data_IF_871272693588
#
_entry.id   IF_871272693588
#
_cell.length_a   1.000
_cell.length_b   1.000
_cell.length_c   1.000
_cell.angle_alpha   90.00
_cell.angle_beta   90.00
_cell.angle_gamma   90.00
#
_symmetry.space_group_name_H-M   'P 1'
#
loop_
_entity.id
_entity.type
_entity.pdbx_description
1 polymer ?
#
# COMPACT_ATOMS: atom_id res chain seq x y z
N UNK A 1 30.11 -17.32 -16.02
CA UNK A 1 29.61 -18.59 -15.30
C UNK A 1 28.53 -18.61 -15.82
N UNK A 2 28.31 -19.68 -16.50
CA UNK A 2 26.58 -20.33 -16.64
C UNK A 2 26.65 -21.59 -15.64
N UNK A 3 25.28 -21.10 -15.00
CA UNK A 3 24.58 -21.98 -14.03
C UNK A 3 23.62 -22.51 -14.70
N UNK A 4 24.53 -23.84 -15.14
CA UNK A 4 22.83 -24.84 -15.69
C UNK A 4 22.67 -25.78 -14.92
N UNK A 5 21.61 -25.50 -14.11
CA UNK A 5 20.69 -26.68 -13.32
C UNK A 5 20.61 -27.66 -14.08
N UNK A 6 21.67 -29.12 -13.60
CA UNK A 6 21.22 -30.61 -14.05
C UNK A 6 19.63 -30.69 -14.38
N UNK A 7 20.27 -31.58 -15.41
CA UNK A 7 18.55 -32.49 -16.16
C UNK A 7 17.49 -32.99 -15.12
N UNK A 8 18.50 -33.39 -13.99
CA UNK A 8 18.25 -34.57 -12.43
C UNK A 8 17.27 -33.75 -11.85
N UNK A 9 16.77 -32.41 -11.97
CA UNK A 9 15.76 -31.90 -10.94
C UNK A 9 14.72 -31.46 -11.80
N UNK A 10 13.95 -32.95 -11.62
CA UNK A 10 12.79 -32.77 -12.28
C UNK A 10 11.69 -31.15 -11.90
N UNK A 11 11.15 -30.84 -12.87
CA UNK A 11 10.32 -29.25 -12.53
C UNK A 11 9.84 -29.41 -10.74
N UNK A 12 9.96 -28.30 -10.25
CA UNK A 12 9.66 -28.25 -9.04
C UNK A 12 7.99 -27.80 -8.60
N UNK A 13 7.53 -28.98 -9.21
CA UNK A 13 5.82 -29.64 -9.36
C UNK A 13 4.95 -29.19 -8.54
N UNK A 14 5.52 -28.61 -7.53
CA UNK A 14 4.70 -28.47 -6.50
C UNK A 14 4.75 -27.56 -5.57
N UNK A 15 5.60 -26.29 -6.13
CA UNK A 15 5.42 -25.03 -5.23
C UNK A 15 4.31 -24.64 -4.58
N UNK A 16 4.27 -24.44 -3.59
CA UNK A 16 2.77 -24.03 -2.97
C UNK A 16 2.79 -22.69 -2.75
N UNK A 17 3.82 -22.01 -1.84
CA UNK A 17 3.87 -20.77 -2.04
C UNK A 17 5.07 -19.93 -1.79
N UNK A 18 4.99 -19.11 -2.54
CA UNK A 18 6.46 -18.29 -2.73
C UNK A 18 6.61 -17.13 -1.79
N UNK A 19 7.37 -16.59 -1.42
CA UNK A 19 7.48 -14.52 -0.93
C UNK A 19 8.54 -14.47 -1.31
N UNK A 20 8.59 -13.39 -1.87
CA UNK A 20 9.23 -12.07 -2.90
C UNK A 20 9.64 -11.34 -2.31
N UNK A 21 10.85 -10.82 -1.37
CA UNK A 21 11.31 -9.54 -1.40
C UNK A 21 11.74 -8.34 -2.27
N UNK A 22 11.79 -7.02 -2.07
CA UNK A 22 12.48 -6.17 -3.22
C UNK A 22 11.89 -7.12 -4.66
N UNK A 23 10.78 -7.13 -5.08
CA UNK A 23 10.53 -7.48 -6.01
C UNK A 23 10.73 -6.38 -7.55
N UNK A 24 11.32 -6.94 -8.59
CA UNK A 24 12.24 -6.64 -9.63
C UNK A 24 11.64 -7.57 -10.97
N UNK A 25 11.67 -7.07 -12.08
CA UNK A 25 11.83 -7.99 -13.58
C UNK A 25 12.55 -9.13 -13.56
N UNK A 26 13.46 -9.64 -12.61
CA UNK A 26 14.64 -10.52 -12.43
C UNK A 26 13.60 -11.93 -12.16
N UNK A 27 12.77 -10.90 -10.82
CA UNK A 27 11.85 -12.30 -10.59
C UNK A 27 10.98 -12.80 -11.61
N UNK A 28 10.27 -12.16 -12.00
CA UNK A 28 9.74 -12.73 -13.34
C UNK A 28 10.28 -14.09 -14.19
N UNK A 29 11.63 -14.39 -14.29
CA UNK A 29 11.88 -15.51 -15.29
C UNK A 29 11.55 -16.68 -14.18
N UNK A 30 11.55 -16.18 -12.73
CA UNK A 30 12.00 -17.12 -11.52
C UNK A 30 10.45 -17.76 -11.43
N UNK A 31 9.63 -16.98 -11.69
CA UNK A 31 7.97 -16.90 -11.48
C UNK A 31 7.47 -18.10 -12.40
N UNK A 32 8.13 -17.36 -13.83
CA UNK A 32 7.58 -18.32 -14.71
C UNK A 32 7.68 -19.54 -15.08
N UNK A 33 8.85 -20.02 -14.52
CA UNK A 33 9.60 -21.68 -14.26
C UNK A 33 8.69 -22.03 -12.72
N UNK A 34 8.73 -21.65 -11.98
CA UNK A 34 8.09 -22.43 -10.40
C UNK A 34 6.81 -22.38 -10.43
N UNK A 35 5.53 -21.19 -11.42
CA UNK A 35 4.65 -21.19 -11.20
C UNK A 35 3.60 -21.25 -9.47
N UNK A 36 4.16 -20.76 -8.16
CA UNK A 36 3.13 -21.26 -7.25
C UNK A 36 1.93 -20.54 -7.14
N UNK A 37 1.16 -21.59 -6.74
CA UNK A 37 -0.37 -21.21 -6.39
C UNK A 37 -0.65 -20.34 -5.84
N UNK A 38 0.61 -20.21 -4.46
CA UNK A 38 0.19 -18.59 -3.82
C UNK A 38 1.47 -18.00 -3.97
N UNK A 39 1.54 -16.70 -4.01
CA UNK A 39 2.33 -15.81 -4.20
C UNK A 39 2.27 -14.29 -3.25
N UNK A 40 3.50 -14.08 -2.01
CA UNK A 40 3.94 -12.72 -1.59
C UNK A 40 4.38 -11.88 -2.23
N UNK A 41 4.14 -10.56 -2.95
CA UNK A 41 5.18 -9.84 -3.32
C UNK A 41 5.44 -8.39 -2.34
N UNK A 42 6.59 -8.43 -2.11
CA UNK A 42 6.87 -7.12 -1.09
C UNK A 42 8.43 -6.22 -1.90
N UNK A 43 7.20 -5.06 -2.26
CA UNK A 43 8.15 -4.26 -3.23
C UNK A 43 8.96 -3.63 -2.38
N UNK A 44 10.33 -2.85 -2.97
CA UNK A 44 11.38 -2.33 -2.27
C UNK A 44 10.70 -0.86 -1.85
N UNK A 45 11.36 0.27 -1.09
CA UNK A 45 10.78 1.24 -1.11
C UNK A 45 11.79 2.71 -1.75
N UNK A 46 12.67 2.11 -1.85
CA UNK A 46 13.95 3.00 -2.22
C UNK A 46 13.91 3.04 -4.05
N UNK A 47 13.85 4.31 -4.39
CA UNK A 47 14.97 3.85 -5.99
C UNK A 47 14.59 3.69 -7.40
N UNK A 48 13.07 4.20 -7.33
CA UNK A 48 12.73 4.33 -8.56
C UNK A 48 11.49 3.79 -9.03
N UNK A 49 10.94 3.91 -10.43
CA UNK A 49 9.42 3.30 -10.93
C UNK A 49 9.93 1.50 -10.69
N UNK A 50 8.41 1.11 -9.81
CA UNK A 50 8.08 -0.21 -9.71
C UNK A 50 7.63 -0.99 -10.86
N UNK A 51 8.52 -2.12 -11.18
CA UNK A 51 7.96 -2.80 -12.39
C UNK A 51 6.69 -3.94 -11.83
N UNK A 52 5.76 -3.55 -12.43
CA UNK A 52 4.58 -4.59 -12.53
C UNK A 52 4.43 -5.91 -12.77
N UNK A 53 4.01 -6.86 -11.70
CA UNK A 53 3.57 -7.57 -12.20
C UNK A 53 2.44 -8.46 -12.65
N UNK A 54 2.96 -9.14 -13.44
CA UNK A 54 1.49 -9.47 -14.81
C UNK A 54 1.49 -11.31 -14.14
N UNK A 55 0.16 -11.67 -13.80
CA UNK A 55 -0.55 -12.88 -13.37
C UNK A 55 -0.36 -14.07 -14.08
N UNK A 56 0.10 -15.51 -13.94
CA UNK A 56 0.05 -16.74 -14.74
C UNK A 56 -0.97 -17.20 -13.79
N UNK A 57 -1.58 -18.47 -15.79
CA UNK A 57 -2.26 -19.36 -15.24
C UNK A 57 -2.52 -19.81 -13.93
N UNK A 58 -3.04 -20.18 -13.40
CA UNK A 58 -3.17 -21.40 -12.12
C UNK A 58 -2.58 -21.08 -10.77
N UNK A 59 -2.90 -18.99 -10.75
CA UNK A 59 -1.65 -18.25 -9.65
C UNK A 59 -3.51 -18.09 -8.83
N UNK A 60 -4.13 -19.08 -7.19
CA UNK A 60 -4.70 -18.63 -6.92
C UNK A 60 -4.90 -17.32 -5.92
N UNK A 61 -3.69 -17.70 -5.58
CA UNK A 61 -3.54 -16.65 -4.06
C UNK A 61 -2.42 -15.16 -4.56
N UNK A 62 -2.72 -14.19 -4.27
CA UNK A 62 -1.79 -12.58 -4.20
C UNK A 62 -1.82 -12.03 -3.69
N UNK A 63 -0.74 -11.84 -2.62
CA UNK A 63 -0.53 -11.05 -1.77
C UNK A 63 0.38 -10.11 -1.92
N UNK A 64 0.18 -8.70 -1.84
CA UNK A 64 0.88 -7.42 -2.54
C UNK A 64 1.25 -6.46 -1.12
N UNK A 65 2.75 -6.16 -1.29
CA UNK A 65 3.00 -4.89 0.12
C UNK A 65 3.59 -4.25 -1.05
N UNK A 66 3.26 -3.04 -0.49
CA UNK A 66 3.71 -1.46 -1.38
C UNK A 66 4.07 -0.70 -0.13
N UNK A 67 5.13 -1.00 0.55
CA UNK A 67 5.43 0.12 1.77
C UNK A 67 5.20 1.23 1.80
N UNK A 68 5.78 2.21 0.67
CA UNK A 68 5.90 3.56 0.12
C UNK A 68 5.12 4.13 -0.75
N UNK A 69 3.84 3.74 -0.95
CA UNK A 69 3.35 4.50 -2.39
C UNK A 69 3.70 5.42 -2.78
N UNK A 70 3.36 6.74 -1.81
CA UNK A 70 3.69 7.90 -2.17
C UNK A 70 5.07 8.11 -2.96
N UNK A 71 5.89 7.53 -2.39
CA UNK A 71 7.91 7.93 -3.09
C UNK A 71 7.80 6.90 -3.77
N UNK A 72 7.20 5.66 -4.33
CA UNK A 72 7.65 4.95 -5.31
C UNK A 72 7.06 5.47 -6.74
N UNK A 73 7.40 5.66 -7.46
CA UNK A 73 6.94 6.00 -9.37
C UNK A 73 5.80 4.38 -9.61
N UNK A 74 4.69 4.64 -9.57
CA UNK A 74 3.82 3.51 -10.45
C UNK A 74 3.21 3.71 -11.73
N UNK A 75 4.00 2.51 -12.87
CA UNK A 75 2.92 3.32 -14.12
C UNK A 75 1.73 2.91 -13.49
N UNK A 76 0.65 3.67 -14.90
CA UNK A 76 -0.76 3.47 -14.28
C UNK A 76 -0.76 2.21 -14.38
N UNK A 77 -2.42 1.25 -13.99
CA UNK A 77 -2.41 0.29 -14.38
C UNK A 77 -1.58 -0.59 -13.40
N UNK A 78 -0.73 -0.49 -12.57
CA UNK A 78 0.34 -1.34 -11.71
C UNK A 78 -1.02 -2.22 -10.93
N UNK A 79 -1.94 -2.09 -10.33
CA UNK A 79 -2.83 -3.26 -9.80
C UNK A 79 -3.98 -3.86 -10.82
N UNK A 80 -3.42 -4.28 -12.38
CA UNK A 80 -4.64 -4.70 -13.07
C UNK A 80 -4.82 -6.00 -12.77
N UNK A 81 -3.69 -6.72 -12.13
CA UNK A 81 -3.71 -8.23 -11.49
C UNK A 81 -4.89 -8.52 -11.25
N UNK A 82 -6.03 -7.27 -10.70
CA UNK A 82 -7.06 -7.83 -9.69
C UNK A 82 -8.58 -8.22 -10.89
N UNK A 83 -7.92 -7.33 -12.44
CA UNK A 83 -8.95 -8.17 -13.37
C UNK A 83 -8.75 -9.73 -13.83
N UNK A 84 -7.91 -10.14 -13.27
CA UNK A 84 -7.68 -11.86 -13.31
C UNK A 84 -8.72 -12.10 -12.53
N UNK A 85 -9.60 -13.32 -13.35
CA UNK A 85 -10.77 -14.23 -12.86
C UNK A 85 -9.95 -14.75 -11.89
N UNK A 86 -11.39 -15.37 -10.81
CA UNK A 86 -10.92 -16.55 -9.63
C UNK A 86 -9.34 -16.11 -8.80
N UNK A 87 -8.68 -14.90 -9.08
CA UNK A 87 -7.34 -14.60 -8.01
C UNK A 87 -8.20 -14.13 -6.43
N UNK A 88 -7.98 -14.91 -5.81
CA UNK A 88 -8.10 -14.20 -4.15
C UNK A 88 -6.55 -12.91 -4.33
N UNK A 89 -6.90 -11.63 -3.90
CA UNK A 89 -5.67 -10.71 -3.77
C UNK A 89 -5.75 -10.13 -2.17
N UNK A 90 -4.55 -9.72 -1.94
CA UNK A 90 -4.87 -8.80 -0.64
C UNK A 90 -3.08 -7.46 -0.86
N UNK A 91 -4.07 -6.72 -1.06
CA UNK A 91 -3.08 -5.19 -1.51
C UNK A 91 -2.96 -4.42 -0.13
N UNK A 92 -1.33 -4.66 0.37
CA UNK A 92 -1.59 -3.37 1.67
C UNK A 92 -0.61 -2.32 0.95
N UNK A 93 -0.95 -1.20 1.05
CA UNK A 93 -0.08 0.28 0.70
C UNK A 93 0.02 0.60 1.98
N UNK A 94 1.10 1.22 2.54
CA UNK A 94 1.70 2.08 3.38
C UNK A 94 2.06 3.46 3.36
N UNK A 95 2.08 4.47 3.92
CA UNK A 95 3.04 5.44 3.77
C UNK A 95 4.18 5.68 4.68
N UNK A 96 5.18 6.65 4.57
CA UNK A 96 6.64 6.23 5.38
C UNK A 96 6.00 7.14 6.91
N UNK A 97 6.84 6.64 8.00
CA UNK A 97 6.98 7.44 9.25
C UNK A 97 7.26 8.80 8.93
N UNK A 98 7.54 9.97 8.41
CA UNK A 98 7.78 10.98 8.12
C UNK A 98 6.53 11.90 8.37
N UNK A 99 5.64 11.37 8.03
CA UNK A 99 4.03 11.36 7.40
C UNK A 99 3.00 11.04 8.60
N UNK A 100 3.94 9.95 9.75
CA UNK A 100 3.21 9.72 10.94
C UNK A 100 2.99 11.10 11.93
N UNK A 101 3.89 12.38 11.60
CA UNK A 101 3.88 13.32 11.71
C UNK A 101 2.77 14.52 11.51
N UNK A 102 2.64 14.21 9.77
CA UNK A 102 0.87 14.76 9.51
C UNK A 102 -0.03 14.04 8.90
N UNK A 103 -0.21 13.07 9.89
CA UNK A 103 -0.84 11.59 10.13
C UNK A 103 -2.05 11.57 9.21
N UNK A 104 -2.96 12.92 9.42
CA UNK A 104 -3.71 12.74 8.50
C UNK A 104 -3.93 13.10 7.02
N UNK A 105 -3.38 14.23 6.91
CA UNK A 105 -3.22 14.43 5.15
C UNK A 105 -3.09 13.23 4.75
N UNK A 106 -1.95 12.19 5.18
CA UNK A 106 -1.54 10.97 4.20
C UNK A 106 -2.05 10.56 3.99
N UNK A 107 -3.46 10.01 5.14
CA UNK A 107 -4.68 9.49 4.32
C UNK A 107 -5.35 9.79 3.46
N UNK A 108 -5.69 11.35 3.36
CA UNK A 108 -6.27 11.96 2.15
C UNK A 108 -5.75 11.65 0.87
N UNK A 109 -3.97 11.68 0.94
CA UNK A 109 -3.41 12.16 0.15
C UNK A 109 -3.35 10.45 -0.75
N UNK A 110 -3.31 9.52 -0.06
CA UNK A 110 -3.76 7.93 -0.06
C UNK A 110 -4.70 7.93 -0.61
N UNK A 111 -6.15 8.21 -0.86
CA UNK A 111 -7.09 8.34 -1.23
C UNK A 111 -7.23 8.93 -2.57
N UNK A 112 -6.27 9.97 -2.50
CA UNK A 112 -6.38 10.26 -4.13
C UNK A 112 -5.72 9.80 -4.71
N UNK A 113 -4.51 9.10 -4.31
CA UNK A 113 -3.65 8.20 -5.12
C UNK A 113 -3.83 6.93 -5.46
N UNK A 114 -5.13 6.37 -4.82
CA UNK A 114 -5.49 4.82 -4.81
C UNK A 114 -6.24 5.12 -6.38
N UNK A 115 -7.13 5.42 -6.94
CA UNK A 115 -8.09 5.63 -8.46
C UNK A 115 -6.48 5.47 -9.33
N UNK A 116 -5.54 6.14 -9.13
CA UNK A 116 -4.68 6.34 -10.59
C UNK A 116 -3.53 4.84 -10.42
N UNK A 117 -3.62 4.60 -9.21
CA UNK A 117 -2.31 3.10 -9.33
C UNK A 117 -3.79 2.14 -9.76
N UNK A 118 -5.00 1.90 -9.91
CA UNK A 118 -5.78 1.06 -9.89
C UNK A 118 -6.77 1.11 -11.26
N UNK A 119 -6.26 2.47 -11.95
CA UNK A 119 -6.76 3.04 -13.27
C UNK A 119 -7.77 2.19 -13.96
N UNK A 120 -8.95 3.27 -14.34
CA UNK A 120 -10.38 2.82 -15.12
C UNK A 120 -10.92 0.98 -14.10
N UNK A 121 -10.13 0.63 -12.80
CA UNK A 121 -10.94 0.05 -11.87
C UNK A 121 -11.46 0.57 -10.56
N UNK A 122 -12.93 0.07 -10.19
CA UNK A 122 -13.83 0.88 -9.69
C UNK A 122 -13.53 0.21 -8.42
N UNK A 123 -13.14 0.38 -7.38
CA UNK A 123 -12.32 0.34 -6.06
C UNK A 123 -13.23 -0.19 -5.17
N UNK A 124 -14.45 0.59 -5.52
CA UNK A 124 -15.86 -0.02 -4.63
C UNK A 124 -16.72 -1.65 -4.97
N UNK A 125 -15.87 -2.42 -5.82
CA UNK A 125 -15.79 -3.52 -5.97
C UNK A 125 -15.18 -4.24 -5.03
N UNK A 126 -14.09 -3.67 -4.24
CA UNK A 126 -13.18 -4.42 -3.19
C UNK A 126 -13.39 -4.05 -2.02
N UNK A 127 -13.03 -4.90 -0.49
CA UNK A 127 -13.13 -4.32 0.52
C UNK A 127 -11.58 -3.60 0.67
N UNK A 128 -12.04 -2.22 0.97
CA UNK A 128 -10.81 -1.57 1.31
C UNK A 128 -11.08 -0.39 2.72
N UNK A 129 -9.96 -1.58 3.54
CA UNK A 129 -10.19 -0.82 4.65
C UNK A 129 -8.72 -0.32 5.14
N UNK A 130 -8.97 0.85 6.18
CA UNK A 130 -7.80 1.76 6.48
C UNK A 130 -7.72 0.92 7.79
N UNK A 131 -6.51 0.40 7.53
CA UNK A 131 -5.48 -0.34 8.81
C UNK A 131 -5.19 0.49 9.70
N UNK A 132 -4.37 1.42 9.06
CA UNK A 132 -4.38 2.38 10.56
C UNK A 132 -4.31 3.92 9.85
N UNK A 133 -3.76 4.74 10.67
CA UNK A 133 -3.94 6.17 10.03
C UNK A 133 -3.03 6.81 9.04
N UNK A 134 -2.70 5.77 8.63
CA UNK A 134 -1.36 6.73 6.80
C UNK A 134 -1.72 5.20 5.59
N UNK A 135 -2.31 4.00 6.55
CA UNK A 135 -2.61 2.74 5.11
C UNK A 135 -3.35 2.04 4.85
N UNK A 136 -3.75 1.72 4.14
CA UNK A 136 -4.56 0.48 3.62
C UNK A 136 -4.54 -0.56 3.53
N UNK A 137 -5.05 -1.38 3.81
CA UNK A 137 -5.64 -2.87 2.85
C UNK A 137 -6.58 -2.90 1.79
N UNK A 138 -5.97 -3.51 0.58
CA UNK A 138 -7.13 -3.77 -0.14
C UNK A 138 -7.45 -5.05 -0.92
N UNK A 139 -8.79 -5.37 -0.26
CA UNK A 139 -9.06 -7.54 -0.90
C UNK A 139 -9.94 -7.75 -1.94
N UNK A 140 -9.81 -8.60 -2.55
CA UNK A 140 -10.46 -9.31 -3.39
C UNK A 140 -12.16 -9.42 -2.30
N UNK A 141 -12.77 -9.62 -3.26
CA UNK A 141 -14.37 -9.56 -2.24
C UNK A 141 -14.65 -11.38 -3.42
N UNK A 142 -15.41 -11.95 -2.65
CA UNK A 142 -15.95 -13.56 -3.00
C UNK A 142 -17.06 -13.49 -3.46
N UNK A 143 -16.96 -14.24 -4.58
CA UNK A 143 -17.97 -14.46 -5.97
C UNK A 143 -19.45 -14.23 -5.08
N UNK A 144 -20.26 -13.79 -5.48
CA UNK A 144 -21.81 -13.31 -4.93
C UNK A 144 -22.03 -12.37 -3.56
N UNK A 145 -20.72 -12.56 -3.07
CA UNK A 145 -20.77 -11.45 -1.69
C UNK A 145 -20.05 -9.78 -2.20
N UNK A 146 -20.79 -9.52 -1.54
CA UNK A 146 -20.39 -7.62 -1.56
C UNK A 146 -19.41 -7.29 -0.40
N UNK A 147 -19.13 -6.01 -0.62
CA UNK A 147 -17.83 -5.13 -0.38
C UNK A 147 -18.20 -5.17 1.01
N UNK A 148 -17.74 -5.38 2.00
CA UNK A 148 -17.64 -4.90 3.72
C UNK A 148 -17.45 -3.24 4.10
N UNK A 149 -16.41 -3.18 3.51
CA UNK A 149 -15.27 -1.90 4.24
C UNK A 149 -15.23 -1.07 2.41
N UNK A 150 -15.12 0.26 2.89
CA UNK A 150 -15.60 0.81 2.15
C UNK A 150 -14.67 2.58 1.97
N UNK A 151 -13.71 2.19 3.30
CA UNK A 151 -13.33 3.74 3.52
C UNK A 151 -12.32 4.24 3.05
N UNK A 152 -12.37 4.03 1.73
CA UNK A 152 -11.65 5.09 0.74
C UNK A 152 -12.69 6.37 0.12
N UNK A 153 -14.17 5.86 0.52
CA UNK A 153 -15.28 6.91 0.33
C UNK A 153 -14.76 8.16 1.13
N UNK A 154 -14.53 9.30 0.47
CA UNK A 154 -14.67 10.47 1.07
C UNK A 154 -15.78 10.74 2.14
N UNK A 155 -15.73 10.88 3.55
CA UNK A 155 -16.90 11.71 4.61
C UNK A 155 -16.07 12.54 5.04
N UNK A 156 -16.80 14.09 4.58
CA UNK A 156 -16.83 15.05 4.77
C UNK A 156 -17.17 15.29 6.94
N UNK A 157 -17.48 14.94 7.48
CA UNK A 157 -17.50 14.57 8.71
C UNK A 157 -16.49 14.53 9.29
N UNK A 158 -16.41 12.96 9.11
CA UNK A 158 -14.99 12.24 9.21
C UNK A 158 -13.83 12.59 9.35
N UNK A 159 -13.22 13.07 7.60
CA UNK A 159 -12.24 14.07 7.55
C UNK A 159 -12.40 15.14 8.49
N UNK A 160 -13.26 15.74 8.34
CA UNK A 160 -13.21 16.92 9.83
C UNK A 160 -12.82 16.83 10.82
N UNK A 161 -13.38 15.89 11.99
CA UNK A 161 -13.16 15.28 12.89
C UNK A 161 -11.81 14.70 12.99
N UNK A 162 -11.00 14.68 12.28
CA UNK A 162 -9.64 13.69 11.99
C UNK A 162 -8.98 14.51 11.97
N UNK A 163 -9.16 15.46 11.07
CA UNK A 163 -8.37 16.89 11.06
C UNK A 163 -7.89 17.92 12.43
N UNK A 164 -9.16 17.80 12.85
CA UNK A 164 -9.28 18.62 14.29
C UNK A 164 -8.32 17.45 15.51
N UNK A 165 -8.46 16.46 15.41
CA UNK A 165 -7.41 15.56 15.97
C UNK A 165 -6.06 15.68 15.96
N UNK A 166 -6.06 15.30 14.33
CA UNK A 166 -4.15 15.48 14.05
C UNK A 166 -3.69 16.85 14.53
N UNK A 167 -4.21 18.18 14.31
CA UNK A 167 -3.55 19.29 14.79
C UNK A 167 -3.84 19.48 16.36
N UNK A 168 -4.83 18.85 16.91
CA UNK A 168 -4.51 18.84 18.60
C UNK A 168 -3.49 17.95 19.08
N UNK A 169 -3.00 16.99 18.05
CA UNK A 169 -1.79 15.86 18.68
C UNK A 169 -0.90 16.44 18.01
N UNK A 170 -0.37 17.48 17.12
CA UNK A 170 0.88 18.18 16.40
C UNK A 170 0.99 19.29 17.17
N UNK A 171 -0.08 19.79 17.89
CA UNK A 171 0.34 21.21 19.31
C UNK A 171 0.75 20.42 20.29
N UNK A 172 0.36 19.52 20.68
CA UNK A 172 0.95 18.62 21.83
C UNK A 172 2.14 18.19 21.69
N UNK A 173 2.61 17.45 20.44
CA UNK A 173 3.75 16.92 20.51
C UNK A 173 5.26 18.59 19.77
N UNK A 174 4.44 19.78 19.54
CA UNK A 174 5.58 20.51 19.72
C UNK A 174 5.61 21.31 21.15
N UNK A 175 4.83 20.91 22.10
CA UNK A 175 4.64 21.92 23.57
C UNK A 175 5.97 20.58 23.81
N UNK A 176 5.89 19.58 23.72
CA UNK A 176 6.32 18.93 24.65
C UNK A 176 7.63 18.74 23.90
N UNK A 177 8.32 18.81 22.36
CA UNK A 177 9.69 18.73 22.05
C UNK A 177 10.45 20.02 22.15
N UNK A 178 9.38 21.04 22.37
CA UNK A 178 10.28 22.26 21.87
C UNK A 178 9.28 23.48 22.53
N UNK A 179 8.39 23.32 23.67
CA UNK A 179 7.37 24.48 24.27
C UNK A 179 6.75 25.14 23.68
N UNK A 180 6.55 25.34 22.72
CA UNK A 180 5.91 25.98 21.71
C UNK A 180 4.33 25.34 21.46
N UNK A 181 3.64 27.00 22.10
CA UNK A 181 1.73 26.87 22.25
C UNK A 181 1.47 27.48 21.12
N UNK A 182 1.13 26.79 19.79
CA UNK A 182 0.35 27.78 19.17
C UNK A 182 -0.81 28.00 19.20
N UNK A 183 -1.76 29.20 19.41
CA UNK A 183 -2.70 29.68 19.23
C UNK A 183 -3.04 29.83 17.56
N UNK A 184 -4.30 28.65 17.86
CA UNK A 184 -5.04 28.83 16.06
C UNK A 184 -5.80 29.92 15.91
N UNK A 185 -5.97 31.06 16.35
CA UNK A 185 -6.63 32.90 16.03
C UNK A 185 -5.81 33.73 15.92
N UNK A 186 -4.23 33.13 16.33
CA UNK A 186 -3.22 34.32 15.62
C UNK A 186 -1.98 33.69 15.42
N UNK A 187 -1.74 34.36 14.10
CA UNK A 187 -0.96 34.31 13.17
C UNK A 187 0.53 34.88 14.35
N UNK A 188 0.81 34.81 15.01
CA UNK A 188 1.87 35.45 15.70
C UNK A 188 2.66 33.98 16.81
N UNK A 189 3.73 33.45 16.07
CA UNK A 189 4.43 32.68 16.86
C UNK A 189 4.82 33.02 18.28
N UNK A 190 4.46 32.66 19.39
CA UNK A 190 5.12 33.56 20.84
C UNK A 190 5.83 32.14 20.76
N UNK A 191 6.86 31.95 21.03
CA UNK A 191 8.42 31.94 21.57
C UNK A 191 8.88 31.64 23.40
N UNK A 192 7.81 30.66 24.33
CA UNK A 192 8.56 30.77 25.65
C UNK A 192 9.68 29.94 25.26
N UNK A 193 10.77 30.73 25.41
CA UNK A 193 12.31 30.13 25.44
C UNK A 193 11.84 29.81 27.45
N UNK A 194 11.69 28.63 27.86
CA UNK A 194 12.18 28.42 29.46
C UNK A 194 13.45 28.59 29.94
N UNK A 195 14.13 29.76 30.03
CA UNK A 195 15.44 29.65 31.13
C UNK A 195 15.42 28.47 32.28
#
# INVERSE_FOLDING_TARGET
MHFTFGAELAPWTHVGSIKIKNFDSKWCRVLEILRPAELTIEYAWEGGELDKFVPYPGLKKLDVTVPELLRVKMCESFFDFVKTPDLEFSVFVGNPCEYKFHIMGAWRALRKRLPIAFHDIDLAQFNVRQSDRTNAIIRSVKAGEKPRYQDHIPNARQDREDEELSEAYFQRALMKRYGISVCSHCAFYMYIIKK
#
